data_IF_807568823535
#
_entry.id   IF_807568823535
#
_cell.length_a   1.000
_cell.length_b   1.000
_cell.length_c   1.000
_cell.angle_alpha   90.00
_cell.angle_beta   90.00
_cell.angle_gamma   90.00
#
_symmetry.space_group_name_H-M   'P 1'
#
loop_
_entity.id
_entity.type
_entity.pdbx_description
1 polymer ?
#
# COMPACT_ATOMS: atom_id res chain seq x y z
N UNK A 1 9.23 -22.08 -11.74
CA UNK A 1 8.52 -21.24 -12.02
C UNK A 1 9.35 -20.89 -13.98
N UNK A 2 8.40 -20.85 -14.54
CA UNK A 2 9.08 -20.21 -15.98
C UNK A 2 9.25 -18.23 -15.67
N UNK A 3 10.28 -17.81 -16.21
CA UNK A 3 10.68 -16.69 -15.99
C UNK A 3 9.70 -15.34 -16.40
N UNK A 4 8.89 -15.31 -17.28
CA UNK A 4 8.18 -15.00 -18.04
C UNK A 4 6.66 -14.81 -16.79
N UNK A 5 6.27 -15.63 -15.80
CA UNK A 5 5.47 -15.56 -14.55
C UNK A 5 6.58 -14.37 -13.52
N UNK A 6 7.01 -14.84 -13.04
CA UNK A 6 8.22 -13.80 -12.22
C UNK A 6 8.03 -12.15 -12.58
N UNK A 7 8.01 -12.18 -13.93
CA UNK A 7 7.78 -10.85 -14.29
C UNK A 7 6.58 -10.44 -14.07
N UNK A 8 5.83 -10.83 -14.97
CA UNK A 8 4.13 -10.75 -14.33
C UNK A 8 3.86 -10.17 -13.14
N UNK A 9 4.36 -11.52 -12.29
CA UNK A 9 4.19 -11.26 -11.13
C UNK A 9 4.47 -10.01 -10.32
N UNK A 10 5.89 -10.07 -10.35
CA UNK A 10 6.38 -8.54 -10.07
C UNK A 10 6.04 -7.22 -10.72
N UNK A 11 5.51 -7.05 -11.68
CA UNK A 11 4.72 -6.00 -12.44
C UNK A 11 3.46 -5.84 -11.51
N UNK A 12 2.62 -6.98 -11.37
CA UNK A 12 1.25 -6.78 -10.27
C UNK A 12 1.49 -6.17 -9.55
N UNK A 13 2.36 -6.20 -8.77
CA UNK A 13 2.67 -5.87 -7.20
C UNK A 13 3.12 -4.49 -7.36
N UNK A 14 3.76 -4.49 -8.23
CA UNK A 14 4.16 -2.76 -8.55
C UNK A 14 3.06 -1.94 -8.91
N UNK A 15 2.05 -2.48 -9.58
CA UNK A 15 0.93 -1.81 -10.41
C UNK A 15 0.17 -2.03 -8.98
N UNK A 16 -0.55 -2.67 -7.84
CA UNK A 16 -0.91 -2.71 -7.13
C UNK A 16 -0.30 -1.29 -5.93
N UNK A 17 0.81 -1.65 -5.86
CA UNK A 17 1.53 -0.43 -4.76
C UNK A 17 1.92 0.79 -5.42
N UNK A 18 1.48 1.25 -7.19
CA UNK A 18 1.28 2.11 -7.73
C UNK A 18 -0.39 2.71 -7.39
N UNK A 19 -1.31 1.92 -7.73
CA UNK A 19 -2.60 1.98 -7.60
C UNK A 19 -2.69 2.53 -6.05
N UNK A 20 -2.57 1.80 -4.67
CA UNK A 20 -2.80 1.90 -3.92
C UNK A 20 -1.90 4.04 -3.40
N UNK A 21 -0.97 3.89 -3.80
CA UNK A 21 -0.31 4.61 -3.46
C UNK A 21 -1.17 6.40 -4.08
N UNK A 22 -1.34 6.23 -5.46
CA UNK A 22 -1.97 7.31 -5.68
C UNK A 22 -3.24 7.61 -5.24
N UNK A 23 -4.05 6.39 -4.80
CA UNK A 23 -4.97 6.73 -3.86
C UNK A 23 -5.06 7.30 -2.77
N UNK A 24 -4.26 6.71 -1.89
CA UNK A 24 -3.89 7.95 -0.89
C UNK A 24 -3.13 9.23 -0.56
N UNK A 25 -2.54 9.44 -2.23
CA UNK A 25 -2.29 10.80 -2.71
C UNK A 25 -3.71 11.81 -3.01
N UNK A 26 -4.64 10.83 -3.56
CA UNK A 26 -5.60 11.81 -4.16
C UNK A 26 -6.95 11.62 -3.28
N UNK A 27 -6.61 11.00 -2.00
CA UNK A 27 -8.27 10.82 -0.81
C UNK A 27 -6.69 11.39 0.16
N UNK A 28 -6.10 11.58 0.65
CA UNK A 28 -5.40 12.18 1.95
C UNK A 28 -5.31 13.81 1.61
N UNK A 29 -5.74 14.61 1.83
CA UNK A 29 -5.83 16.16 2.27
C UNK A 29 -4.39 16.59 2.60
N UNK A 30 -3.48 16.80 1.85
CA UNK A 30 -2.34 17.82 2.17
C UNK A 30 -2.68 18.54 2.95
N UNK A 31 -2.98 20.10 2.07
CA UNK A 31 -2.81 20.70 2.79
C UNK A 31 -3.60 21.38 4.48
N UNK A 32 -4.81 20.17 4.22
CA UNK A 32 -5.32 20.50 5.57
C UNK A 32 -4.68 19.74 6.96
N UNK A 33 -3.67 18.75 6.54
CA UNK A 33 -2.52 17.70 7.55
C UNK A 33 -1.61 19.16 7.73
N UNK A 34 -1.32 19.67 6.56
CA UNK A 34 -0.11 20.48 7.22
C UNK A 34 -0.55 21.68 7.99
N UNK A 35 -1.71 22.33 7.49
CA UNK A 35 -2.13 23.51 8.74
C UNK A 35 -2.11 22.89 10.10
N UNK A 36 -2.84 21.97 10.38
CA UNK A 36 -3.44 21.15 11.43
C UNK A 36 -1.93 20.96 12.37
N UNK A 37 -0.76 20.64 11.08
CA UNK A 37 0.85 20.29 12.07
C UNK A 37 0.90 21.77 12.46
N UNK A 38 0.43 22.94 11.57
CA UNK A 38 1.73 24.35 11.76
C UNK A 38 0.94 24.97 13.11
N UNK A 39 -0.36 24.05 12.74
CA UNK A 39 -1.07 25.02 14.44
C UNK A 39 -0.93 24.21 15.68
N UNK A 40 0.18 23.09 15.62
CA UNK A 40 0.52 22.44 16.61
C UNK A 40 1.88 22.23 17.16
N UNK A 41 2.34 22.51 16.14
CA UNK A 41 3.73 22.21 16.24
C UNK A 41 4.60 22.99 15.50
N UNK A 42 4.23 24.33 14.77
CA UNK A 42 4.97 25.46 14.81
C UNK A 42 5.15 25.23 13.22
N UNK A 43 5.91 26.32 12.45
CA UNK A 43 6.04 26.54 11.00
C UNK A 43 6.44 25.45 10.34
N UNK A 44 6.36 24.86 9.26
CA UNK A 44 7.45 24.36 8.76
C UNK A 44 7.52 24.67 6.62
N UNK A 45 8.55 24.37 6.62
CA UNK A 45 8.90 24.98 4.84
C UNK A 45 8.11 23.79 4.11
N UNK A 46 6.88 24.22 3.67
CA UNK A 46 6.04 23.19 2.31
C UNK A 46 7.07 22.31 1.68
N UNK A 47 8.52 22.68 1.00
CA UNK A 47 9.22 21.78 0.50
C UNK A 47 9.17 20.42 1.54
N UNK A 48 9.67 20.58 2.97
CA UNK A 48 9.94 19.56 3.66
C UNK A 48 9.10 18.87 4.34
N UNK A 49 7.69 19.64 4.08
CA UNK A 49 6.44 18.58 4.40
C UNK A 49 6.13 17.73 3.32
N UNK A 50 6.47 18.62 1.91
CA UNK A 50 6.02 17.96 0.91
C UNK A 50 6.77 16.42 0.71
N UNK A 51 7.56 16.24 0.89
CA UNK A 51 8.84 15.31 1.17
C UNK A 51 8.55 14.32 2.22
N UNK A 52 8.42 14.92 3.10
CA UNK A 52 8.51 13.97 4.44
C UNK A 52 6.75 13.21 4.30
N UNK A 53 5.69 14.04 3.92
CA UNK A 53 4.57 13.53 3.40
C UNK A 53 4.30 12.17 2.58
N UNK A 54 4.96 12.80 1.40
CA UNK A 54 5.14 11.71 -0.27
C UNK A 54 5.79 10.91 0.99
N UNK A 55 7.03 10.51 1.53
CA UNK A 55 7.42 9.26 2.05
C UNK A 55 6.65 8.67 2.92
N UNK A 56 5.05 9.36 4.09
CA UNK A 56 5.18 8.87 4.84
C UNK A 56 3.96 8.13 3.63
N UNK A 57 3.10 8.24 2.37
CA UNK A 57 2.02 8.45 2.44
C UNK A 57 2.58 6.93 1.45
N UNK A 58 4.02 6.71 1.06
CA UNK A 58 4.70 5.21 0.54
C UNK A 58 4.72 4.50 1.29
N UNK A 59 5.18 4.84 2.64
CA UNK A 59 5.22 3.96 3.99
C UNK A 59 4.22 3.55 3.98
N UNK A 60 2.67 3.99 3.88
CA UNK A 60 1.69 3.37 3.99
C UNK A 60 1.16 2.83 3.05
N UNK A 61 1.65 3.60 1.70
CA UNK A 61 1.15 2.46 0.34
C UNK A 61 1.59 0.71 0.50
N UNK A 62 3.13 0.86 1.11
CA UNK A 62 3.50 -0.69 0.98
C UNK A 62 3.11 -1.34 1.82
N UNK A 63 2.91 -0.65 3.21
CA UNK A 63 2.18 -1.68 4.63
C UNK A 63 0.20 -2.13 3.88
N UNK A 64 -0.22 -1.34 3.17
CA UNK A 64 -1.41 -1.55 2.54
C UNK A 64 -1.47 -2.87 1.44
N UNK A 65 -0.63 -2.33 0.38
CA UNK A 65 -0.10 -3.70 -0.18
C UNK A 65 0.33 -4.85 0.35
N UNK A 66 1.20 -5.01 1.15
CA UNK A 66 1.84 -5.83 1.45
C UNK A 66 0.75 -6.57 2.50
N UNK A 67 -0.24 -5.98 3.20
CA UNK A 67 -1.61 -6.29 3.87
C UNK A 67 -2.39 -7.31 2.60
N UNK A 68 -2.50 -6.72 1.30
CA UNK A 68 -3.61 -7.16 1.13
C UNK A 68 -2.67 -8.58 0.07
N UNK A 69 -1.42 -8.42 0.28
CA UNK A 69 -0.89 -9.45 -0.57
C UNK A 69 -1.05 -10.86 0.34
N UNK A 70 -0.87 -10.58 1.57
CA UNK A 70 -1.06 -11.48 2.71
C UNK A 70 -2.01 -11.77 3.18
N UNK A 71 -3.50 -11.35 2.69
CA UNK A 71 -4.87 -11.67 3.09
C UNK A 71 -4.81 -12.43 2.06
N UNK A 72 -4.59 -11.90 0.61
CA UNK A 72 -5.13 -12.97 -0.50
C UNK A 72 -4.53 -14.28 -0.16
N UNK A 73 -3.16 -14.57 -0.07
CA UNK A 73 -2.21 -15.89 0.05
C UNK A 73 -2.94 -16.36 1.19
N UNK A 74 -3.36 -15.92 2.22
CA UNK A 74 -4.33 -16.96 3.18
C UNK A 74 -5.40 -17.21 2.99
N UNK A 75 -6.28 -16.01 1.92
CA UNK A 75 -7.39 -16.76 2.20
C UNK A 75 -7.31 -18.13 0.75
N UNK A 76 -6.34 -17.92 0.17
CA UNK A 76 -6.41 -18.75 -0.88
C UNK A 76 -5.46 -19.95 -0.28
N UNK A 77 -4.69 -20.28 0.58
CA UNK A 77 -4.66 -21.55 1.83
C UNK A 77 -5.59 -21.86 2.38
N UNK A 78 -6.29 -20.79 2.89
CA UNK A 78 -7.75 -21.75 3.54
C UNK A 78 -8.53 -22.38 2.38
N UNK A 79 -8.73 -22.08 1.24
CA UNK A 79 -10.19 -22.09 0.00
C UNK A 79 -9.33 -23.77 -0.22
N UNK A 80 -7.98 -23.86 -0.33
CA UNK A 80 -7.24 -25.22 -0.65
C UNK A 80 -7.15 -25.87 0.48
N UNK A 81 -7.04 -25.85 1.94
CA UNK A 81 -7.81 -26.44 2.64
C UNK A 81 -9.11 -27.11 2.86
N UNK A 82 -10.02 -26.45 2.61
CA UNK A 82 -11.45 -26.88 2.55
C UNK A 82 -11.80 -27.82 1.86
N UNK A 83 -11.21 -27.54 0.25
CA UNK A 83 -11.17 -28.31 -0.74
C UNK A 83 -10.44 -29.76 -0.90
N UNK A 84 -9.57 -29.62 0.10
CA UNK A 84 -8.93 -31.19 0.76
C UNK A 84 -9.73 -31.97 1.66
N UNK A 85 -10.24 -31.13 2.62
CA UNK A 85 -10.91 -31.93 3.44
C UNK A 85 -12.60 -32.07 3.40
N UNK A 86 -12.74 -31.99 2.02
CA UNK A 86 -14.85 -32.04 1.46
C UNK A 86 -14.30 -33.35 0.68
N UNK A 87 -13.04 -33.69 0.56
CA UNK A 87 -12.47 -34.88 -0.12
C UNK A 87 -12.62 -36.20 0.48
N UNK A 88 -13.23 -36.14 1.76
CA UNK A 88 -13.03 -37.65 2.87
C UNK A 88 -14.41 -37.07 3.50
#
# INVERSE_FOLDING_TARGET
MKPATHVFLWLSELLALTVVYTLLCYFIPDEELMAWYEENYGFIQEVHWNDGFSLILYFLAIAITTLAIWFIAAARQRKWKKSQGENT
#
